data_IF_932035840265
#
_entry.id   IF_932035840265
#
_cell.length_a   1.000
_cell.length_b   1.000
_cell.length_c   1.000
_cell.angle_alpha   90.00
_cell.angle_beta   90.00
_cell.angle_gamma   90.00
#
_symmetry.space_group_name_H-M   'P 1'
#
loop_
_entity.id
_entity.type
_entity.pdbx_description
1 polymer ?
#
# COMPACT_ATOMS: atom_id res chain seq x y z
N UNK A 1 -11.48 -24.40 -13.18
CA UNK A 1 -10.29 -23.57 -13.86
C UNK A 1 -9.74 -22.71 -12.46
N UNK A 2 -8.21 -22.96 -12.18
CA UNK A 2 -7.36 -22.20 -11.17
C UNK A 2 -7.90 -20.78 -11.62
N UNK A 3 -8.28 -19.83 -10.98
CA UNK A 3 -8.08 -18.09 -10.97
C UNK A 3 -6.73 -17.91 -11.18
N UNK A 4 -5.76 -17.14 -11.89
CA UNK A 4 -4.73 -16.89 -11.39
C UNK A 4 -4.29 -16.11 -10.72
N UNK A 5 -3.08 -15.51 -10.33
CA UNK A 5 -3.34 -14.67 -9.17
C UNK A 5 -2.39 -13.65 -9.66
N UNK A 6 -2.83 -12.75 -9.57
CA UNK A 6 -2.59 -10.95 -10.37
C UNK A 6 -2.23 -9.91 -8.76
N UNK A 7 -0.76 -9.18 -9.29
CA UNK A 7 -0.53 -8.37 -8.17
C UNK A 7 -0.96 -7.01 -8.41
N UNK A 8 -1.23 -6.50 -7.49
CA UNK A 8 -2.06 -4.62 -7.94
C UNK A 8 -1.36 -3.92 -6.78
N UNK A 9 -0.72 -2.58 -6.94
CA UNK A 9 0.16 -2.13 -6.06
C UNK A 9 -0.58 -0.32 -6.57
N UNK A 10 0.18 0.53 -5.37
CA UNK A 10 0.42 1.88 -6.23
C UNK A 10 1.68 2.49 -6.63
N UNK A 11 1.37 3.03 -7.64
CA UNK A 11 2.91 3.90 -8.00
C UNK A 11 3.40 4.81 -6.80
N UNK A 12 5.04 4.83 -6.72
CA UNK A 12 5.52 4.52 -7.53
C UNK A 12 6.36 2.98 -6.59
N UNK A 13 6.61 3.69 -5.08
CA UNK A 13 7.01 2.77 -3.73
C UNK A 13 6.81 1.52 -4.09
N UNK A 14 5.68 1.11 -4.25
CA UNK A 14 5.33 -0.50 -4.26
C UNK A 14 5.79 -1.31 -5.50
N UNK A 15 6.06 -0.68 -6.85
CA UNK A 15 6.21 -1.44 -7.67
C UNK A 15 7.32 -2.13 -7.81
N UNK A 16 8.50 -1.97 -7.14
CA UNK A 16 10.05 -3.03 -7.09
C UNK A 16 9.43 -4.09 -6.34
N UNK A 17 8.98 -3.87 -5.11
CA UNK A 17 8.18 -4.86 -3.96
C UNK A 17 6.94 -5.68 -5.02
N UNK A 18 6.04 -5.23 -5.30
CA UNK A 18 5.15 -5.94 -6.47
C UNK A 18 5.46 -6.88 -7.31
N UNK A 19 6.62 -6.36 -8.21
CA UNK A 19 7.37 -6.99 -8.98
C UNK A 19 8.34 -8.49 -8.50
N UNK A 20 8.73 -8.42 -7.30
CA UNK A 20 9.93 -8.91 -6.82
C UNK A 20 8.36 -10.55 -5.88
N UNK A 21 7.28 -9.22 -5.40
CA UNK A 21 6.49 -10.83 -4.70
C UNK A 21 5.48 -11.65 -6.38
N UNK A 22 5.52 -11.13 -7.80
CA UNK A 22 4.98 -11.22 -8.45
C UNK A 22 5.73 -12.61 -9.34
N UNK A 23 7.18 -12.63 -8.91
CA UNK A 23 8.15 -13.40 -9.37
C UNK A 23 7.74 -14.46 -8.71
N UNK A 24 8.33 -14.15 -7.16
CA UNK A 24 7.93 -15.61 -6.41
C UNK A 24 6.98 -16.25 -6.19
N UNK A 25 5.36 -15.75 -6.25
CA UNK A 25 4.43 -16.04 -6.34
C UNK A 25 4.11 -17.23 -7.43
N UNK A 26 4.51 -16.86 -8.54
CA UNK A 26 4.43 -16.99 -9.87
C UNK A 26 2.95 -16.10 -10.58
N UNK A 27 2.89 -15.46 -10.01
CA UNK A 27 1.73 -14.55 -10.11
C UNK A 27 1.39 -14.28 -12.00
N UNK A 28 0.31 -14.17 -12.34
CA UNK A 28 0.05 -13.37 -13.47
C UNK A 28 0.61 -12.35 -14.65
N UNK A 29 0.75 -11.41 -13.82
CA UNK A 29 0.95 -9.87 -13.89
C UNK A 29 0.75 -8.80 -12.38
N UNK A 30 1.74 -7.68 -13.02
CA UNK A 30 1.33 -6.39 -12.10
C UNK A 30 0.70 -5.69 -12.67
N UNK A 31 -0.43 -4.61 -11.79
CA UNK A 31 -0.77 -3.87 -12.03
C UNK A 31 -0.44 -2.41 -11.42
N UNK A 32 -0.63 -1.13 -11.69
CA UNK A 32 -0.54 -0.31 -10.49
C UNK A 32 -1.36 0.74 -11.22
N UNK A 33 -1.57 1.23 -9.94
CA UNK A 33 -2.37 2.41 -10.03
C UNK A 33 -1.44 3.75 -9.24
N UNK A 34 -2.19 5.22 -10.31
CA UNK A 34 -1.24 6.55 -10.30
C UNK A 34 -2.13 7.18 -9.33
N UNK A 35 -2.11 8.67 -8.62
CA UNK A 35 -2.53 9.65 -8.46
C UNK A 35 -1.42 11.13 -9.47
N UNK A 36 -2.52 11.80 -9.80
CA UNK A 36 -1.81 12.91 -10.26
C UNK A 36 -1.33 14.22 -9.37
N UNK A 37 -1.96 13.69 -8.69
CA UNK A 37 -2.20 14.89 -7.01
C UNK A 37 -2.32 14.26 -6.11
N UNK A 38 -1.58 14.18 -4.66
CA UNK A 38 -2.33 13.71 -3.03
C UNK A 38 -3.97 13.29 -3.16
N UNK A 39 -4.36 14.50 -3.71
CA UNK A 39 -5.99 14.73 -3.63
C UNK A 39 -6.62 14.40 -4.97
N UNK A 40 -5.86 13.83 -5.82
CA UNK A 40 -6.39 13.07 -7.04
C UNK A 40 -7.02 11.51 -6.84
N UNK A 41 -8.17 10.99 -7.50
CA UNK A 41 -8.65 9.84 -7.88
C UNK A 41 -7.47 8.81 -8.35
N UNK A 42 -7.10 8.03 -7.23
CA UNK A 42 -6.40 6.46 -8.05
C UNK A 42 -6.93 5.87 -9.23
N UNK A 43 -6.57 6.01 -10.36
CA UNK A 43 -6.67 5.07 -11.29
C UNK A 43 -5.66 4.49 -12.22
N UNK A 44 -5.45 3.56 -12.65
CA UNK A 44 -4.95 2.48 -13.72
C UNK A 44 -4.78 3.15 -14.70
N UNK A 45 -3.35 3.00 -15.19
CA UNK A 45 -2.87 3.69 -16.41
C UNK A 45 -2.84 2.98 -17.73
N UNK A 46 -2.63 3.44 -18.87
CA UNK A 46 -3.07 2.59 -20.36
C UNK A 46 -4.05 1.42 -20.52
N UNK A 47 -5.05 1.66 -19.72
CA UNK A 47 -6.61 0.90 -20.36
C UNK A 47 -6.45 -0.56 -19.99
N UNK A 48 -4.76 -1.14 -19.09
CA UNK A 48 -4.65 -2.02 -18.62
C UNK A 48 -5.40 -2.06 -16.82
N UNK A 49 -6.54 -2.87 -16.88
CA UNK A 49 -7.15 -2.95 -15.32
C UNK A 49 -7.39 -4.50 -15.21
N UNK A 50 -7.52 -4.84 -13.98
CA UNK A 50 -8.05 -6.07 -13.45
C UNK A 50 -9.21 -6.44 -13.70
N UNK A 51 -9.59 -7.53 -14.31
CA UNK A 51 -10.71 -8.14 -14.73
C UNK A 51 -11.87 -8.52 -13.68
N UNK A 52 -12.86 -8.41 -14.11
CA UNK A 52 -14.03 -9.01 -13.34
C UNK A 52 -14.15 -10.35 -12.96
N UNK A 53 -13.97 -10.72 -11.47
CA UNK A 53 -13.42 -12.13 -10.88
C UNK A 53 -12.07 -12.31 -10.88
N UNK A 54 -11.29 -11.34 -11.39
CA UNK A 54 -9.78 -11.44 -11.00
C UNK A 54 -9.25 -11.68 -9.91
N UNK A 55 -8.31 -12.89 -9.21
CA UNK A 55 -7.89 -12.78 -8.07
C UNK A 55 -6.85 -11.93 -7.98
N UNK A 56 -6.63 -11.30 -7.19
CA UNK A 56 -5.85 -9.95 -6.46
C UNK A 56 -5.22 -9.97 -5.32
N UNK A 57 -3.33 -10.16 -5.23
CA UNK A 57 -3.02 -9.32 -3.72
C UNK A 57 -2.54 -7.80 -4.15
N UNK A 58 -3.01 -7.07 -3.05
CA UNK A 58 -2.75 -5.95 -2.84
C UNK A 58 -1.42 -5.71 -2.65
N UNK A 59 -0.27 -4.86 -3.27
CA UNK A 59 1.05 -4.92 -2.76
C UNK A 59 1.71 -3.51 -2.65
N UNK A 60 2.19 -2.86 -1.07
CA UNK A 60 2.84 -1.88 -1.16
C UNK A 60 4.09 -2.23 -0.65
N UNK A 61 5.64 -0.99 -0.89
CA UNK A 61 6.44 -0.95 0.02
C UNK A 61 6.31 -0.41 1.86
N UNK A 62 4.92 0.18 2.26
CA UNK A 62 4.96 0.39 3.53
C UNK A 62 3.29 0.86 3.95
N UNK A 63 2.96 -0.08 5.22
CA UNK A 63 2.01 0.44 5.66
C UNK A 63 1.98 0.82 6.95
N UNK A 64 1.35 2.74 6.72
CA UNK A 64 1.52 3.51 8.00
C UNK A 64 -0.23 3.29 8.11
N UNK A 65 -0.77 4.50 7.37
CA UNK A 65 -2.40 4.42 7.66
C UNK A 65 -3.00 3.75 7.12
N UNK A 66 -2.66 3.15 6.19
CA UNK A 66 -3.33 2.77 5.34
C UNK A 66 -4.04 3.27 4.28
N UNK A 67 -4.23 4.61 4.37
CA UNK A 67 -4.75 5.40 2.82
C UNK A 67 -4.78 4.91 2.06
N UNK A 68 -3.68 5.10 1.40
CA UNK A 68 -3.33 4.48 -0.22
C UNK A 68 -3.96 3.07 -0.46
N UNK A 69 -4.00 2.37 0.26
CA UNK A 69 -4.08 1.01 0.41
C UNK A 69 -5.62 0.61 0.07
N UNK A 70 -6.27 1.66 0.98
CA UNK A 70 -7.71 1.91 1.23
C UNK A 70 -8.19 2.30 -0.02
N UNK A 71 -8.00 3.30 -0.58
CA UNK A 71 -8.13 3.88 -2.43
C UNK A 71 -7.86 2.68 -3.00
N UNK A 72 -7.01 1.72 -3.45
CA UNK A 72 -6.15 0.63 -4.05
C UNK A 72 -7.24 -0.12 -3.90
N UNK A 73 -7.68 -0.50 -3.07
CA UNK A 73 -9.04 -1.19 -2.47
C UNK A 73 -10.32 -1.03 -3.35
N UNK A 74 -10.89 0.23 -3.00
CA UNK A 74 -12.26 0.84 -3.89
C UNK A 74 -11.90 0.56 -5.14
N UNK A 75 -10.53 1.06 -5.42
CA UNK A 75 -10.22 1.00 -6.97
C UNK A 75 -10.55 -0.66 -7.59
N UNK A 76 -9.89 -1.76 -7.24
CA UNK A 76 -10.03 -2.59 -7.52
C UNK A 76 -11.15 -3.74 -7.45
N UNK A 77 -11.92 -2.79 -6.14
CA UNK A 77 -13.25 -2.94 -6.16
C UNK A 77 -14.59 -2.89 -7.21
N UNK A 78 -14.05 -1.28 -7.43
CA UNK A 78 -14.74 -1.07 -8.86
C UNK A 78 -14.49 -1.93 -9.83
N UNK A 79 -14.12 -2.42 -10.32
CA UNK A 79 -13.34 -3.24 -11.52
C UNK A 79 -13.71 -4.42 -11.39
N UNK A 80 -14.60 -4.60 -10.14
CA UNK A 80 -15.32 -6.18 -9.56
C UNK A 80 -13.99 -7.42 -9.59
N UNK A 81 -12.72 -7.85 -9.16
CA UNK A 81 -12.05 -8.01 -9.21
C UNK A 81 -11.64 -8.58 -7.51
N UNK A 82 -11.70 -9.75 -7.28
CA UNK A 82 -11.62 -10.37 -6.20
C UNK A 82 -10.25 -10.52 -5.26
N UNK A 83 -9.90 -9.27 -4.20
CA UNK A 83 -8.84 -8.81 -2.99
C UNK A 83 -8.60 -10.30 -2.33
N UNK A 84 -7.66 -10.91 -2.49
CA UNK A 84 -7.42 -11.88 -2.08
C UNK A 84 -6.58 -11.54 -0.20
N UNK A 85 -5.94 -10.21 0.10
CA UNK A 85 -5.17 -10.00 0.98
C UNK A 85 -4.25 -8.84 0.61
N UNK A 86 -3.56 -8.05 1.56
CA UNK A 86 -2.57 -7.19 1.26
C UNK A 86 -1.19 -7.77 1.91
N UNK A 87 0.17 -7.51 1.13
CA UNK A 87 1.30 -7.72 1.69
C UNK A 87 2.02 -6.46 1.38
N UNK A 88 2.80 -6.12 2.40
CA UNK A 88 3.56 -5.08 2.68
C UNK A 88 5.57 -5.48 3.28
N UNK A 89 5.92 -4.63 2.63
CA UNK A 89 7.40 -5.04 2.94
C UNK A 89 7.59 -4.92 4.48
N UNK A 90 7.23 -3.41 5.12
CA UNK A 90 7.06 -2.52 6.34
C UNK A 90 5.64 -2.92 7.09
N UNK A 91 5.73 -3.20 8.15
CA UNK A 91 4.35 -2.25 8.77
C UNK A 91 4.81 -1.76 9.70
N UNK A 92 4.34 -0.26 9.57
CA UNK A 92 4.86 0.60 10.58
C UNK A 92 3.29 1.66 11.02
N UNK A 93 2.50 1.12 11.52
CA UNK A 93 1.16 1.63 11.88
C UNK A 93 1.32 2.84 13.05
N UNK A 94 0.34 4.07 12.30
CA UNK A 94 0.20 5.16 12.97
C UNK A 94 -1.23 5.15 13.94
N UNK A 95 -1.11 6.09 14.44
CA UNK A 95 -2.78 5.89 15.57
C UNK A 95 -3.99 5.94 14.57
N UNK A 96 -3.60 6.58 13.36
CA UNK A 96 -4.62 6.47 12.57
C UNK A 96 -4.98 5.30 11.35
N UNK A 97 -4.38 4.33 11.42
CA UNK A 97 -4.07 3.07 10.80
C UNK A 97 -5.64 2.62 10.70
N UNK A 98 -6.10 2.07 9.61
CA UNK A 98 -7.12 1.54 8.75
C UNK A 98 -7.07 -0.08 9.37
N UNK A 99 -7.93 -0.96 9.49
CA UNK A 99 -8.47 -2.16 9.94
C UNK A 99 -8.70 -2.82 8.62
N UNK A 100 -8.03 -3.74 7.89
CA UNK A 100 -8.37 -4.19 6.72
C UNK A 100 -9.26 -5.48 6.86
N UNK A 101 -9.45 -6.39 7.99
CA UNK A 101 -10.15 -7.37 8.30
C UNK A 101 -11.77 -7.59 7.58
N UNK A 102 -11.78 -8.60 6.93
CA UNK A 102 -11.31 -9.61 7.26
C UNK A 102 -9.89 -10.31 6.33
N UNK A 103 -9.31 -9.17 4.98
CA UNK A 103 -9.06 -9.39 4.22
C UNK A 103 -7.05 -9.90 5.40
N UNK A 104 -6.26 -11.10 4.87
CA UNK A 104 -5.33 -11.20 5.66
C UNK A 104 -4.38 -9.80 5.57
N UNK A 105 -3.10 -9.45 6.29
CA UNK A 105 -2.16 -8.29 5.99
C UNK A 105 -0.68 -9.39 6.07
N UNK A 106 0.25 -9.42 4.66
CA UNK A 106 1.39 -9.96 5.56
C UNK A 106 2.47 -9.30 5.16
N UNK A 107 3.31 -9.04 6.27
CA UNK A 107 4.66 -7.72 5.99
C UNK A 107 5.90 -8.94 6.42
N UNK A 108 6.95 -8.64 6.47
CA UNK A 108 8.37 -8.31 6.48
C UNK A 108 8.85 -8.10 7.57
N UNK A 109 8.84 -6.98 8.12
CA UNK A 109 8.91 -6.44 8.96
C UNK A 109 8.12 -5.56 9.85
N UNK A 110 7.69 -5.48 11.44
CA UNK A 110 6.82 -4.71 11.83
C UNK A 110 7.70 -3.32 12.52
N UNK A 111 7.80 -2.60 12.13
CA UNK A 111 8.39 -0.99 13.06
C UNK A 111 7.68 -0.58 14.37
N UNK A 112 7.80 -0.63 15.13
CA UNK A 112 7.55 0.64 16.29
C UNK A 112 8.15 1.73 16.20
N UNK A 113 7.22 3.07 16.08
CA UNK A 113 7.51 4.39 15.85
C UNK A 113 6.37 4.83 17.02
N UNK A 114 7.25 6.82 17.72
CA UNK A 114 6.75 7.34 18.32
C UNK A 114 6.05 8.51 17.39
N UNK A 115 4.66 8.97 17.86
CA UNK A 115 3.82 9.62 17.41
C UNK A 115 3.59 10.55 18.19
N UNK A 116 2.98 12.18 17.82
CA UNK A 116 3.46 12.90 19.16
C UNK A 116 2.42 13.71 18.31
N UNK A 117 1.09 14.39 19.27
CA UNK A 117 0.16 15.37 18.59
C UNK A 117 0.72 16.33 18.58
N UNK A 118 1.40 17.36 19.03
CA UNK A 118 2.19 18.25 18.28
C UNK A 118 3.72 18.24 18.58
N UNK A 119 4.54 19.32 18.29
CA UNK A 119 5.71 19.49 18.97
C UNK A 119 6.16 19.89 20.79
N UNK A 120 4.94 20.18 21.00
CA UNK A 120 5.44 20.68 22.67
C UNK A 120 4.88 19.12 23.32
N UNK A 121 4.53 18.16 22.93
CA UNK A 121 4.40 17.32 23.18
C UNK A 121 6.05 15.92 22.86
N UNK A 122 6.67 16.31 22.16
CA UNK A 122 7.42 15.15 21.32
C UNK A 122 8.76 15.78 21.87
N UNK A 123 9.59 15.28 22.81
CA UNK A 123 10.78 14.68 23.41
C UNK A 123 12.02 15.09 23.00
N UNK A 124 11.68 15.39 21.22
CA UNK A 124 12.87 15.42 20.34
C UNK A 124 12.48 16.79 19.93
N UNK A 125 11.73 17.82 19.69
CA UNK A 125 11.41 19.04 19.55
C UNK A 125 11.94 19.75 20.99
N UNK A 126 11.46 19.23 21.65
CA UNK A 126 11.48 19.99 23.22
C UNK A 126 12.74 20.04 23.12
N UNK A 127 13.89 19.22 23.00
CA UNK A 127 15.42 19.24 23.23
C UNK A 127 16.04 20.05 21.84
N UNK A 128 15.38 20.52 20.91
CA UNK A 128 15.81 21.67 20.01
C UNK A 128 16.10 20.48 18.51
N UNK A 129 16.04 19.35 18.59
CA UNK A 129 16.56 18.24 17.29
C UNK A 129 16.38 18.36 16.57
N UNK A 130 17.02 18.91 15.43
CA UNK A 130 16.61 19.74 13.87
C UNK A 130 15.75 18.27 12.96
N UNK A 131 14.44 19.15 12.69
CA UNK A 131 14.15 18.15 11.61
C UNK A 131 15.11 18.17 10.39
N UNK A 132 15.57 16.74 9.88
CA UNK A 132 16.06 16.87 8.76
C UNK A 132 15.35 16.25 7.07
N UNK A 133 15.30 16.74 6.34
CA UNK A 133 14.04 16.36 5.20
C UNK A 133 15.41 15.43 4.19
N UNK A 134 15.51 14.27 4.33
CA UNK A 134 15.88 13.54 3.30
C UNK A 134 15.69 13.05 1.57
N UNK A 135 14.40 14.22 1.60
CA UNK A 135 14.10 14.01 0.23
C UNK A 135 13.43 15.40 0.39
N UNK A 136 13.38 16.22 -1.11
CA UNK A 136 13.05 17.11 -1.78
C UNK A 136 11.56 17.11 -2.21
#
# INVERSE_FOLDING_TARGET
MIKQLSIVCPNTGGLPIAYGVCEALRAHQVYWAEQDTDSSPMRFRQFVDPTPGERVLLVDDILRSGRRLRELQELVKSKGAEIVGLAVAVFQPNPSVLNFAPLPVFYLAKMEASYYKDASSCDLCTKGVPVVKIWN
#
